data_IF_520559270208
#
_entry.id   IF_520559270208
#
_cell.length_a   1.000
_cell.length_b   1.000
_cell.length_c   1.000
_cell.angle_alpha   90.00
_cell.angle_beta   90.00
_cell.angle_gamma   90.00
#
_symmetry.space_group_name_H-M   'P 1'
#
loop_
_entity.id
_entity.type
_entity.pdbx_description
1 polymer ?
#
# COMPACT_ATOMS: atom_id res chain seq x y z
N UNK A 1 -16.26 13.37 25.26
CA UNK A 1 -18.19 12.19 25.71
C UNK A 1 -17.45 10.75 24.93
N UNK A 2 -17.34 10.09 26.08
CA UNK A 2 -17.39 8.56 25.88
C UNK A 2 -17.34 8.05 24.72
N UNK A 3 -16.56 7.22 24.05
CA UNK A 3 -16.66 6.04 23.71
C UNK A 3 -17.18 5.12 24.65
N UNK A 4 -18.26 4.48 24.57
CA UNK A 4 -19.12 3.13 25.04
C UNK A 4 -18.41 2.30 23.87
N UNK A 5 -17.45 1.50 24.78
CA UNK A 5 -17.05 0.00 23.38
C UNK A 5 -18.35 -0.84 23.73
N UNK A 6 -18.67 -0.91 23.14
CA UNK A 6 -20.12 -1.65 22.31
C UNK A 6 -19.20 -2.71 21.95
N UNK A 7 -19.05 -3.89 22.94
CA UNK A 7 -18.45 -4.83 22.52
C UNK A 7 -19.36 -5.39 21.78
N UNK A 8 -18.68 -6.12 20.40
CA UNK A 8 -19.51 -7.32 19.48
C UNK A 8 -20.50 -8.12 20.16
N UNK A 9 -22.06 -8.29 20.02
CA UNK A 9 -22.44 -9.70 20.45
C UNK A 9 -22.52 -9.55 21.88
N UNK A 10 -22.50 -8.59 22.62
CA UNK A 10 -23.22 -8.51 24.36
C UNK A 10 -24.48 -8.85 24.70
N UNK A 11 -25.65 -8.34 23.34
CA UNK A 11 -26.91 -8.63 23.26
C UNK A 11 -27.91 -9.20 21.95
N UNK A 12 -29.00 -9.60 21.32
CA UNK A 12 -29.38 -10.49 20.49
C UNK A 12 -29.20 -9.43 19.25
N UNK A 13 -30.00 -8.20 19.97
CA UNK A 13 -29.89 -6.69 19.07
C UNK A 13 -29.02 -6.47 18.33
N UNK A 14 -28.00 -6.29 19.27
CA UNK A 14 -26.56 -6.05 18.54
C UNK A 14 -25.99 -6.76 17.60
N UNK A 15 -26.03 -8.34 18.05
CA UNK A 15 -26.10 -9.01 17.05
C UNK A 15 -26.66 -8.74 15.58
N UNK A 16 -27.75 -8.60 15.72
CA UNK A 16 -28.74 -8.14 14.22
C UNK A 16 -28.53 -6.90 14.22
N UNK A 17 -28.05 -5.90 14.18
CA UNK A 17 -27.92 -4.54 13.69
C UNK A 17 -26.09 -4.93 13.80
N UNK A 18 -25.56 -5.60 13.96
CA UNK A 18 -24.01 -6.01 13.39
C UNK A 18 -23.92 -6.67 12.26
N UNK A 19 -24.64 -7.90 12.15
CA UNK A 19 -24.91 -8.86 10.95
C UNK A 19 -25.63 -7.55 9.64
N UNK A 20 -26.46 -6.70 10.33
CA UNK A 20 -26.84 -6.09 9.49
C UNK A 20 -25.97 -5.23 8.28
N UNK A 21 -25.08 -4.64 9.12
CA UNK A 21 -23.80 -3.25 8.98
C UNK A 21 -23.11 -4.10 8.22
N UNK A 22 -22.69 -5.78 8.86
CA UNK A 22 -21.27 -5.95 7.51
C UNK A 22 -21.64 -7.04 6.42
N UNK A 23 -23.52 -7.36 6.59
CA UNK A 23 -24.06 -7.27 5.39
C UNK A 23 -24.09 -6.25 4.22
N UNK A 24 -24.28 -4.79 4.71
CA UNK A 24 -24.58 -3.35 3.94
C UNK A 24 -23.07 -3.20 3.32
N UNK A 25 -21.71 -3.67 4.19
CA UNK A 25 -20.27 -3.03 3.68
C UNK A 25 -20.25 -3.78 2.70
N UNK A 26 -21.04 -5.15 2.60
CA UNK A 26 -20.63 -6.73 2.06
C UNK A 26 -21.12 -6.07 0.28
N UNK A 27 -22.42 -6.20 0.76
CA UNK A 27 -23.29 -5.41 -0.65
C UNK A 27 -22.60 -4.22 -1.21
N UNK A 28 -22.45 -3.31 -0.45
CA UNK A 28 -21.50 -1.98 -1.02
C UNK A 28 -20.27 -2.34 -1.80
N UNK A 29 -19.22 -3.28 -1.16
CA UNK A 29 -17.79 -3.85 -1.52
C UNK A 29 -18.32 -4.86 -2.98
N UNK A 30 -19.40 -5.44 -3.02
CA UNK A 30 -19.63 -6.63 -4.69
C UNK A 30 -20.49 -5.18 -5.29
N UNK A 31 -21.01 -4.47 -4.78
CA UNK A 31 -21.85 -3.69 -5.96
C UNK A 31 -20.46 -2.73 -6.94
N UNK A 32 -19.68 -2.31 -5.84
CA UNK A 32 -18.09 -1.17 -5.95
C UNK A 32 -17.45 -1.97 -7.49
N UNK A 33 -17.36 -2.97 -7.15
CA UNK A 33 -16.94 -3.66 -8.29
C UNK A 33 -17.59 -3.51 -10.05
N UNK A 34 -18.48 -3.88 -10.40
CA UNK A 34 -19.25 -3.75 -11.39
C UNK A 34 -19.03 -2.16 -11.94
N UNK A 35 -19.53 -1.86 -10.91
CA UNK A 35 -20.29 0.15 -10.79
C UNK A 35 -18.78 0.86 -11.28
N UNK A 36 -17.64 0.18 -10.47
CA UNK A 36 -16.86 1.07 -10.68
C UNK A 36 -16.10 1.13 -12.12
N UNK A 37 -16.04 0.05 -12.72
CA UNK A 37 -16.21 -0.84 -13.90
C UNK A 37 -16.62 0.63 -15.47
N UNK A 38 -17.71 0.84 -14.80
CA UNK A 38 -18.70 1.69 -15.82
C UNK A 38 -17.82 3.00 -16.01
N UNK A 39 -16.98 3.61 -15.01
CA UNK A 39 -15.93 4.94 -15.19
C UNK A 39 -15.27 4.95 -16.47
N UNK A 40 -14.10 3.75 -16.35
CA UNK A 40 -13.54 3.50 -17.79
C UNK A 40 -14.25 3.68 -18.78
N UNK A 41 -15.17 2.82 -18.79
CA UNK A 41 -16.04 2.74 -20.39
C UNK A 41 -16.68 3.71 -20.74
N UNK A 42 -17.65 4.49 -19.88
CA UNK A 42 -18.29 5.52 -20.00
C UNK A 42 -17.84 7.04 -20.25
N UNK A 43 -16.53 7.28 -19.24
CA UNK A 43 -16.11 8.75 -18.96
C UNK A 43 -14.68 8.75 -19.59
N UNK A 44 -14.12 7.18 -19.78
CA UNK A 44 -12.48 7.14 -19.93
C UNK A 44 -11.75 7.97 -19.18
N UNK A 45 -12.14 7.51 -17.35
CA UNK A 45 -11.19 7.91 -16.50
C UNK A 45 -11.12 6.64 -15.54
N UNK A 46 -9.80 6.82 -14.92
CA UNK A 46 -9.03 5.70 -14.45
C UNK A 46 -9.85 4.99 -12.99
N UNK A 47 -9.92 3.35 -13.24
CA UNK A 47 -10.80 2.64 -11.98
C UNK A 47 -10.96 3.55 -10.88
N UNK A 48 -10.08 3.99 -10.00
CA UNK A 48 -9.84 4.57 -8.81
C UNK A 48 -11.13 5.64 -9.14
N UNK A 49 -11.36 6.17 -9.81
CA UNK A 49 -12.23 7.22 -9.50
C UNK A 49 -13.37 7.22 -9.42
N UNK A 50 -13.73 5.80 -10.15
CA UNK A 50 -15.32 5.19 -9.90
C UNK A 50 -15.31 4.28 -8.37
N UNK A 51 -14.42 3.77 -8.08
CA UNK A 51 -14.08 3.20 -6.31
C UNK A 51 -14.39 4.12 -5.85
N UNK A 52 -14.02 5.70 -5.69
CA UNK A 52 -13.72 6.42 -5.12
C UNK A 52 -14.63 7.62 -5.04
N UNK A 53 -16.15 7.63 -6.09
CA UNK A 53 -17.09 8.21 -6.48
C UNK A 53 -18.70 7.51 -6.00
N UNK A 54 -18.22 5.74 -5.38
CA UNK A 54 -19.30 5.00 -5.41
C UNK A 54 -18.98 4.97 -3.76
N UNK A 55 -17.48 5.38 -2.61
CA UNK A 55 -17.58 5.19 -1.87
C UNK A 55 -17.74 6.86 -0.87
N UNK A 56 -17.81 7.53 -1.55
CA UNK A 56 -18.36 8.69 -1.42
C UNK A 56 -19.60 8.59 -1.57
N UNK A 57 -20.25 8.19 -2.63
CA UNK A 57 -21.89 8.22 -2.70
C UNK A 57 -22.29 7.24 -1.64
N UNK A 58 -22.10 6.29 -1.27
CA UNK A 58 -22.74 4.99 -0.32
C UNK A 58 -22.17 5.44 1.15
N UNK A 59 -21.23 6.19 1.39
CA UNK A 59 -20.23 6.72 2.55
C UNK A 59 -21.20 7.38 3.69
N UNK A 60 -20.92 8.25 4.89
CA UNK A 60 -21.68 8.24 5.53
C UNK A 60 -22.23 10.03 5.05
N UNK A 61 -21.51 10.38 4.01
CA UNK A 61 -22.10 12.19 3.96
C UNK A 61 -23.05 12.16 2.87
N UNK A 62 -22.96 11.09 1.51
CA UNK A 62 -24.56 11.21 0.69
C UNK A 62 -25.63 10.40 1.08
N UNK A 63 -25.28 9.02 0.91
CA UNK A 63 -26.36 7.56 1.32
C UNK A 63 -26.35 7.00 2.40
N UNK A 64 -25.50 7.95 3.49
CA UNK A 64 -25.53 6.80 4.84
C UNK A 64 -25.89 5.61 5.09
N UNK A 65 -25.29 4.59 3.86
CA UNK A 65 -25.32 3.32 3.75
C UNK A 65 -24.11 2.77 4.26
N UNK A 66 -23.16 2.99 4.34
CA UNK A 66 -21.89 3.28 5.43
C UNK A 66 -22.09 4.03 6.76
N UNK A 67 -22.38 4.02 7.30
CA UNK A 67 -22.25 5.10 8.86
C UNK A 67 -21.34 5.44 9.39
N UNK A 68 -21.04 6.73 9.88
CA UNK A 68 -19.54 6.51 10.44
C UNK A 68 -18.95 5.80 11.72
N UNK A 69 -19.77 5.04 11.97
CA UNK A 69 -19.64 3.86 12.84
C UNK A 69 -18.73 2.81 12.46
N UNK A 70 -19.98 2.62 11.66
CA UNK A 70 -18.86 0.96 10.60
C UNK A 70 -17.89 1.36 9.74
N UNK A 71 -17.79 2.91 9.04
CA UNK A 71 -16.26 2.71 8.64
C UNK A 71 -15.53 2.71 9.94
N UNK A 72 -15.65 3.64 10.74
CA UNK A 72 -14.77 3.48 12.46
C UNK A 72 -14.34 2.37 12.49
N UNK A 73 -14.73 1.37 12.73
CA UNK A 73 -15.03 -0.22 13.04
C UNK A 73 -14.28 -1.30 11.78
N UNK A 74 -14.89 -1.27 10.54
CA UNK A 74 -14.48 -1.77 9.52
C UNK A 74 -12.82 -1.14 8.25
N UNK A 75 -12.72 -0.44 8.61
CA UNK A 75 -11.81 0.58 7.92
C UNK A 75 -10.35 0.23 8.23
N UNK A 76 -10.21 0.41 9.28
CA UNK A 76 -8.90 0.00 10.11
C UNK A 76 -8.15 -1.65 9.66
N UNK A 77 -9.24 -2.85 9.89
CA UNK A 77 -8.74 -3.66 9.27
C UNK A 77 -9.00 -4.28 8.03
N UNK A 78 -10.22 -3.60 7.40
CA UNK A 78 -9.57 -3.31 5.71
C UNK A 78 -9.11 -2.76 4.71
N UNK A 79 -8.30 -1.66 5.39
CA UNK A 79 -6.89 -1.31 4.93
C UNK A 79 -6.14 -1.40 5.08
N UNK A 80 -5.54 -2.23 6.72
CA UNK A 80 -3.84 -3.03 6.44
C UNK A 80 -4.04 -4.82 5.84
N UNK A 81 -5.71 -5.13 5.51
CA UNK A 81 -5.93 -6.21 4.57
C UNK A 81 -5.35 -5.96 3.53
N UNK A 82 -6.15 -4.92 2.89
CA UNK A 82 -6.32 -4.34 1.70
C UNK A 82 -4.01 -4.13 1.23
N UNK A 83 -3.68 -3.49 2.32
CA UNK A 83 -2.01 -3.05 2.08
C UNK A 83 -1.40 -4.26 2.08
N UNK A 84 -1.67 -5.54 3.14
CA UNK A 84 -0.91 -6.63 2.79
C UNK A 84 -0.96 -7.11 1.77
N UNK A 85 -1.91 -7.05 1.18
CA UNK A 85 -2.38 -7.85 -0.43
C UNK A 85 -1.77 -7.15 -1.46
N UNK A 86 -1.31 -5.60 -1.37
CA UNK A 86 -0.99 -4.73 -2.30
C UNK A 86 0.84 -4.87 -2.30
N UNK A 87 0.81 -5.21 -0.96
CA UNK A 87 2.69 -5.05 -0.82
C UNK A 87 2.99 -6.79 -1.55
N UNK A 88 2.20 -7.66 -0.43
CA UNK A 88 2.17 -9.23 -1.47
C UNK A 88 2.59 -9.07 -3.43
N UNK A 89 1.53 -8.50 -4.07
CA UNK A 89 1.55 -8.72 -5.50
C UNK A 89 3.01 -7.78 -5.81
N UNK A 90 3.17 -6.51 -4.98
CA UNK A 90 3.98 -5.67 -5.62
C UNK A 90 5.68 -6.83 -5.58
N UNK A 91 5.85 -7.29 -4.27
CA UNK A 91 6.88 -8.36 -3.83
C UNK A 91 7.09 -9.60 -4.99
N UNK A 92 5.62 -9.63 -5.48
CA UNK A 92 5.67 -11.18 -6.70
C UNK A 92 5.99 -10.72 -8.21
N UNK A 93 6.18 -9.22 -8.43
CA UNK A 93 6.28 -8.52 -9.70
C UNK A 93 8.08 -8.42 -9.74
N UNK A 94 8.80 -8.70 -8.24
CA UNK A 94 10.28 -8.65 -8.46
C UNK A 94 11.00 -9.36 -8.86
N UNK A 95 11.78 -9.51 -10.04
CA UNK A 95 12.55 -10.39 -10.50
C UNK A 95 14.02 -9.92 -10.52
N UNK A 96 14.15 -10.52 -9.03
CA UNK A 96 16.14 -10.19 -8.64
C UNK A 96 16.87 -10.27 -9.94
N UNK A 97 17.17 -11.53 -10.36
CA UNK A 97 18.48 -12.33 -11.44
C UNK A 97 17.95 -10.97 -12.69
N UNK A 98 16.93 -10.18 -13.02
CA UNK A 98 16.76 -9.46 -14.27
C UNK A 98 17.95 -8.08 -13.66
N UNK A 99 17.56 -7.29 -12.46
CA UNK A 99 17.85 -6.46 -11.46
C UNK A 99 19.15 -6.17 -11.58
N UNK A 100 19.49 -7.29 -10.78
CA UNK A 100 20.96 -7.34 -10.53
C UNK A 100 22.36 -7.00 -11.32
N UNK A 101 22.21 -7.02 -12.59
CA UNK A 101 23.05 -6.59 -13.09
C UNK A 101 22.77 -4.72 -13.55
N UNK A 102 22.01 -4.49 -13.33
CA UNK A 102 21.50 -2.66 -13.01
C UNK A 102 21.51 -2.01 -11.49
N UNK A 103 21.47 -3.20 -10.70
CA UNK A 103 20.98 -2.24 -9.42
C UNK A 103 21.84 -0.91 -9.14
N UNK A 104 23.22 -0.74 -9.60
CA UNK A 104 24.10 0.44 -9.04
C UNK A 104 23.24 1.38 -10.15
N UNK A 105 22.57 1.38 -11.05
CA UNK A 105 22.23 2.63 -11.84
C UNK A 105 20.80 2.67 -10.93
N UNK A 106 19.79 1.67 -10.80
CA UNK A 106 18.50 1.77 -10.48
C UNK A 106 18.61 2.57 -9.36
N UNK A 107 19.89 2.36 -8.09
CA UNK A 107 19.98 2.99 -6.83
C UNK A 107 20.44 4.85 -7.40
N UNK A 108 21.25 4.84 -8.29
CA UNK A 108 21.70 5.94 -8.71
C UNK A 108 19.92 6.72 -9.09
N UNK A 109 19.61 6.41 -10.12
CA UNK A 109 18.32 7.25 -10.59
C UNK A 109 17.01 7.30 -9.48
N UNK A 110 17.00 6.34 -9.03
CA UNK A 110 16.13 6.70 -7.50
C UNK A 110 16.55 7.75 -7.16
N UNK A 111 18.14 8.04 -6.31
CA UNK A 111 18.73 8.71 -5.54
C UNK A 111 18.52 10.28 -5.84
N UNK A 112 18.18 10.64 -7.42
CA UNK A 112 18.14 11.84 -8.06
C UNK A 112 16.75 12.54 -8.19
N UNK A 113 15.58 10.91 -8.35
CA UNK A 113 14.77 11.29 -8.35
C UNK A 113 13.82 11.63 -7.10
N UNK A 114 14.05 10.92 -6.26
CA UNK A 114 14.10 11.14 -4.42
C UNK A 114 13.91 12.18 -4.41
N UNK A 115 15.43 12.69 -4.23
CA UNK A 115 15.67 13.60 -4.07
C UNK A 115 15.56 15.02 -4.26
N UNK A 116 15.69 15.18 -5.91
CA UNK A 116 14.92 16.73 -6.35
C UNK A 116 13.36 16.71 -6.00
N UNK A 117 12.45 15.41 -6.08
CA UNK A 117 10.76 15.66 -5.72
C UNK A 117 10.66 15.98 -4.43
N UNK A 118 11.21 15.30 -3.45
CA UNK A 118 11.38 15.48 -2.06
C UNK A 118 11.78 16.81 -1.98
N UNK A 119 12.55 17.87 -1.99
CA UNK A 119 12.43 18.72 -2.10
C UNK A 119 11.62 19.97 -2.58
N UNK A 120 11.80 19.34 -3.63
CA UNK A 120 11.12 20.39 -4.36
C UNK A 120 9.35 19.86 -3.79
N UNK A 121 8.67 19.43 -3.50
CA UNK A 121 7.44 19.00 -2.57
C UNK A 121 7.79 19.22 -1.42
N UNK A 122 8.33 19.63 -0.78
CA UNK A 122 8.58 19.75 0.63
C UNK A 122 8.66 21.52 0.67
N UNK A 123 9.44 22.09 -0.21
CA UNK A 123 9.37 22.97 -0.49
C UNK A 123 8.07 24.10 -0.75
N UNK A 124 7.37 23.23 -1.68
CA UNK A 124 5.89 23.52 -1.86
C UNK A 124 5.05 23.67 -0.79
N UNK A 125 4.64 22.41 -0.42
CA UNK A 125 3.99 22.03 0.70
C UNK A 125 3.71 23.28 2.11
N UNK A 126 5.60 23.78 2.13
CA UNK A 126 5.88 24.55 3.06
C UNK A 126 5.92 26.01 2.99
N UNK A 127 5.94 26.58 1.35
CA UNK A 127 5.99 28.08 1.13
C UNK A 127 4.25 28.27 0.88
N UNK A 128 3.66 27.08 0.14
CA UNK A 128 2.08 27.09 -0.09
C UNK A 128 1.59 26.90 0.93
N UNK A 129 1.37 26.65 2.58
CA UNK A 129 0.88 26.29 3.37
C UNK A 129 -0.27 26.89 4.31
N UNK A 130 -0.10 28.63 3.55
CA UNK A 130 -1.56 29.42 3.99
C UNK A 130 -3.04 29.21 3.54
N UNK A 131 -2.97 28.33 2.18
CA UNK A 131 -4.54 28.10 2.03
C UNK A 131 -4.42 26.73 2.37
N UNK A 132 -4.06 25.77 2.51
CA UNK A 132 -3.66 24.45 2.93
C UNK A 132 -4.24 23.95 4.39
N UNK A 133 -2.92 24.74 5.05
CA UNK A 133 -2.77 23.99 6.41
C UNK A 133 -3.11 25.44 7.59
N UNK A 134 -3.63 25.26 8.55
CA UNK A 134 -3.77 25.70 9.18
C UNK A 134 -2.04 26.58 10.05
N UNK A 135 -2.30 27.51 10.47
CA UNK A 135 -0.74 28.10 11.04
C UNK A 135 -0.13 27.52 11.99
N UNK A 136 0.34 26.76 11.58
CA UNK A 136 1.58 25.09 12.46
C UNK A 136 2.90 26.31 12.47
N UNK A 137 3.53 25.79 13.62
CA UNK A 137 5.33 26.26 13.85
C UNK A 137 5.94 25.71 12.56
N UNK A 138 7.01 25.93 11.89
CA UNK A 138 7.51 25.34 11.19
C UNK A 138 7.88 24.05 11.68
N UNK A 139 8.37 24.07 12.43
CA UNK A 139 8.92 22.65 13.10
C UNK A 139 7.67 21.86 13.25
N UNK A 140 6.07 21.78 12.68
CA UNK A 140 5.26 20.72 12.53
C UNK A 140 5.40 20.95 10.73
N UNK A 141 5.39 21.68 10.11
CA UNK A 141 4.84 21.83 8.66
C UNK A 141 5.86 20.95 7.97
N UNK A 142 7.79 20.72 8.50
CA UNK A 142 8.29 20.03 8.06
C UNK A 142 8.00 18.59 8.03
N UNK A 143 8.11 18.18 8.59
CA UNK A 143 7.29 16.59 8.63
C UNK A 143 6.62 16.20 7.66
N UNK A 144 5.31 17.03 7.69
CA UNK A 144 3.99 16.97 6.88
C UNK A 144 4.73 17.26 5.38
N UNK A 145 5.60 18.37 5.19
CA UNK A 145 5.94 18.65 3.47
C UNK A 145 6.87 16.99 3.07
N UNK A 146 7.94 16.39 4.44
CA UNK A 146 8.24 15.29 4.12
C UNK A 146 7.64 14.07 3.92
N UNK A 147 6.24 13.98 4.96
CA UNK A 147 5.04 13.16 4.05
C UNK A 147 4.79 13.47 2.52
N UNK A 148 4.24 14.72 2.30
CA UNK A 148 3.69 14.61 1.20
C UNK A 148 4.75 14.21 0.04
N UNK A 149 6.08 14.50 0.23
CA UNK A 149 7.50 14.87 -0.37
C UNK A 149 7.54 13.04 -0.87
N UNK A 150 7.40 12.29 -0.19
CA UNK A 150 7.79 10.81 -0.05
C UNK A 150 6.63 10.19 -1.11
N UNK A 151 5.01 10.39 -0.45
CA UNK A 151 4.52 9.84 -1.37
C UNK A 151 4.11 10.42 -3.06
N UNK A 152 4.75 11.97 -3.15
CA UNK A 152 4.18 12.43 -4.69
C UNK A 152 5.88 11.59 -5.28
N UNK A 153 6.49 10.97 -4.60
CA UNK A 153 8.02 9.86 -5.49
C UNK A 153 7.21 8.31 -6.29
N UNK A 154 6.16 7.92 -5.67
CA UNK A 154 5.30 6.76 -5.81
C UNK A 154 5.01 6.30 -6.90
N UNK A 155 5.55 5.33 -7.47
CA UNK A 155 5.02 5.10 -9.27
C UNK A 155 4.85 3.93 -8.81
N UNK A 156 3.63 3.24 -9.64
CA UNK A 156 3.14 1.78 -9.48
C UNK A 156 3.95 0.90 -10.66
N UNK A 157 4.11 -0.36 -10.39
CA UNK A 157 5.38 -0.89 -11.17
C UNK A 157 4.04 -1.43 -12.35
N UNK A 158 3.07 -1.93 -11.71
CA UNK A 158 2.24 -3.05 -12.54
C UNK A 158 1.73 -2.13 -13.90
N UNK A 159 1.59 -0.65 -13.65
CA UNK A 159 1.11 0.38 -14.55
C UNK A 159 2.71 -0.22 -15.88
N UNK A 160 3.71 0.27 -15.40
CA UNK A 160 5.02 0.26 -15.99
C UNK A 160 5.16 -1.69 -16.67
N UNK A 161 4.82 -2.27 -16.00
CA UNK A 161 4.74 -3.89 -16.46
C UNK A 161 3.46 -4.05 -17.57
N UNK A 162 2.85 -3.18 -17.28
CA UNK A 162 2.03 -2.95 -18.68
C UNK A 162 1.82 -2.76 -19.86
N UNK A 163 2.56 -1.54 -19.75
CA UNK A 163 3.41 -0.71 -20.51
C UNK A 163 4.46 -1.66 -21.41
N UNK A 164 5.20 -2.16 -20.92
CA UNK A 164 6.20 -3.14 -21.50
C UNK A 164 5.69 -4.09 -22.10
N UNK A 165 4.51 -4.99 -21.76
CA UNK A 165 4.02 -5.92 -22.41
C UNK A 165 3.19 -5.21 -24.04
N UNK A 166 2.31 -3.95 -23.61
CA UNK A 166 1.61 -3.37 -24.55
C UNK A 166 2.96 -2.87 -25.56
N UNK A 167 3.89 -2.44 -25.11
CA UNK A 167 4.52 -1.56 -26.47
C UNK A 167 5.69 -2.75 -26.85
N UNK A 168 5.42 -3.85 -26.28
CA UNK A 168 6.70 -5.23 -26.47
C UNK A 168 7.94 -4.58 -26.56
N UNK A 169 8.33 -4.10 -25.48
CA UNK A 169 9.85 -2.70 -25.14
C UNK A 169 10.48 -3.84 -24.26
N UNK A 170 11.45 -4.31 -24.61
CA UNK A 170 12.34 -5.08 -24.10
C UNK A 170 13.95 -4.88 -23.70
N UNK A 171 14.70 -4.11 -23.12
CA UNK A 171 15.62 -3.38 -23.07
C UNK A 171 16.62 -3.08 -21.77
N UNK A 172 17.57 -2.09 -21.74
CA UNK A 172 18.23 -1.83 -20.25
C UNK A 172 17.47 -0.66 -19.88
N UNK A 173 17.11 0.11 -20.62
CA UNK A 173 16.23 1.36 -20.35
C UNK A 173 14.93 0.62 -19.62
N UNK A 174 13.55 0.10 -20.20
CA UNK A 174 12.93 -0.24 -19.38
C UNK A 174 13.29 -1.46 -18.20
N UNK A 175 14.23 -2.53 -18.17
CA UNK A 175 14.41 -2.94 -17.04
C UNK A 175 14.94 -2.17 -15.71
N UNK A 176 15.60 -0.53 -16.08
CA UNK A 176 16.14 0.09 -15.40
C UNK A 176 14.84 1.16 -14.83
N UNK A 177 13.94 1.10 -15.25
CA UNK A 177 12.42 1.79 -14.91
C UNK A 177 11.69 1.12 -14.50
N UNK A 178 11.35 -0.34 -14.72
CA UNK A 178 11.06 -1.48 -13.70
C UNK A 178 11.22 -1.49 -12.67
N UNK A 179 13.10 -1.63 -12.68
CA UNK A 179 13.54 -1.97 -11.47
C UNK A 179 13.68 -0.62 -10.30
N UNK A 180 13.72 0.72 -10.72
CA UNK A 180 13.57 1.59 -9.91
C UNK A 180 12.03 1.80 -8.82
N UNK A 181 10.85 1.50 -10.18
CA UNK A 181 9.27 1.64 -9.68
C UNK A 181 9.52 1.00 -8.30
N UNK A 182 9.81 -0.68 -8.85
CA UNK A 182 9.95 -1.40 -7.62
C UNK A 182 10.73 -0.98 -6.41
N UNK A 183 12.05 -0.53 -6.25
CA UNK A 183 12.53 -0.10 -5.42
C UNK A 183 11.92 0.78 -4.80
N UNK A 184 11.47 1.88 -5.91
CA UNK A 184 11.07 2.98 -4.94
C UNK A 184 9.76 3.14 -4.10
N UNK A 185 8.91 2.30 -4.23
CA UNK A 185 7.90 1.54 -3.08
C UNK A 185 8.60 1.30 -1.49
N UNK A 186 9.21 0.49 -1.54
CA UNK A 186 9.93 0.07 -0.47
C UNK A 186 11.11 1.79 0.07
N UNK A 187 11.56 2.42 -0.83
CA UNK A 187 12.65 3.57 0.00
C UNK A 187 11.29 4.58 0.06
N UNK A 188 9.93 4.49 -0.23
CA UNK A 188 9.50 5.89 -0.08
C UNK A 188 8.18 5.40 1.39
N UNK A 189 8.00 3.99 1.71
CA UNK A 189 7.56 3.47 2.63
C UNK A 189 8.07 3.66 3.59
N UNK A 190 9.29 3.45 3.68
CA UNK A 190 10.52 4.15 4.50
C UNK A 190 10.07 5.30 5.24
N UNK A 191 10.48 5.87 4.17
CA UNK A 191 10.71 7.50 4.25
C UNK A 191 9.69 7.72 4.27
N UNK A 192 8.19 7.87 4.24
CA UNK A 192 7.26 8.16 4.92
C UNK A 192 6.53 7.72 6.33
N UNK A 193 7.31 6.55 6.54
CA UNK A 193 7.50 6.05 8.18
C UNK A 193 8.34 7.25 8.57
N UNK A 194 9.43 7.09 8.72
CA UNK A 194 10.19 8.11 8.84
C UNK A 194 9.25 9.58 9.43
N UNK A 195 8.87 10.08 8.31
CA UNK A 195 8.61 11.11 8.81
C UNK A 195 6.86 11.57 9.16
N UNK A 196 6.34 10.55 9.00
CA UNK A 196 5.32 10.12 10.47
C UNK A 196 5.63 10.82 11.17
N UNK A 197 6.98 9.47 11.52
CA UNK A 197 7.14 9.69 13.19
C UNK A 197 7.70 11.09 13.53
N UNK A 198 8.45 11.89 12.85
CA UNK A 198 9.26 13.06 12.94
C UNK A 198 7.96 13.97 13.40
N UNK A 199 6.26 13.95 12.48
CA UNK A 199 4.96 14.72 12.19
C UNK A 199 4.38 14.10 13.60
N UNK A 200 4.53 13.27 14.48
CA UNK A 200 4.03 12.74 15.53
C UNK A 200 4.47 13.42 16.96
N UNK A 201 6.30 13.59 17.00
CA UNK A 201 6.87 14.12 17.78
C UNK A 201 6.65 15.27 17.71
N UNK A 202 6.73 16.46 16.82
CA UNK A 202 7.08 17.26 16.55
C UNK A 202 5.58 18.11 16.76
N UNK A 203 4.59 17.32 16.22
CA UNK A 203 2.62 18.00 15.76
C UNK A 203 2.43 17.54 17.13
N UNK A 204 2.19 16.44 17.89
CA UNK A 204 1.99 16.12 18.88
C UNK A 204 2.14 16.18 20.19
N UNK A 205 3.50 16.51 20.45
CA UNK A 205 4.14 17.20 20.97
C UNK A 205 4.21 15.87 22.34
N UNK A 206 4.07 14.79 21.44
CA UNK A 206 4.63 13.11 22.42
C UNK A 206 5.95 13.11 22.99
N UNK A 207 6.17 12.96 24.18
CA UNK A 207 6.96 12.44 24.87
C UNK A 207 7.94 11.39 24.52
N UNK A 208 8.85 10.85 23.33
CA UNK A 208 9.05 9.95 22.76
C UNK A 208 10.11 9.29 24.17
N UNK A 209 9.84 8.63 25.21
CA UNK A 209 10.66 7.82 25.70
C UNK A 209 11.52 6.57 25.04
N UNK A 210 13.11 6.17 25.22
CA UNK A 210 13.57 5.89 24.32
C UNK A 210 13.14 4.20 24.49
N UNK A 211 12.24 4.00 25.95
CA UNK A 211 11.80 2.47 25.75
C UNK A 211 11.16 2.39 24.44
N UNK A 212 10.30 3.49 23.84
CA UNK A 212 8.80 3.26 22.94
C UNK A 212 9.75 3.12 21.83
N UNK A 213 11.08 3.68 21.31
CA UNK A 213 11.79 3.61 21.06
C UNK A 213 12.21 2.46 20.48
N UNK A 214 12.76 1.67 21.04
CA UNK A 214 13.42 0.11 21.17
C UNK A 214 12.44 -0.54 21.39
N UNK A 215 11.28 -0.67 21.86
CA UNK A 215 9.90 -1.04 21.36
C UNK A 215 9.70 -1.60 19.88
N UNK A 216 9.58 -0.42 19.15
CA UNK A 216 9.09 -0.24 18.11
C UNK A 216 10.26 -0.89 17.02
N UNK A 217 11.30 -0.35 17.49
CA UNK A 217 12.49 -1.24 16.70
C UNK A 217 12.18 -2.51 16.41
N UNK A 218 12.18 -3.22 17.67
CA UNK A 218 12.37 -4.39 18.45
C UNK A 218 10.80 -5.08 17.50
N UNK A 219 9.91 -4.72 17.14
CA UNK A 219 8.48 -4.78 16.57
C UNK A 219 8.70 -4.65 14.95
N UNK A 220 9.70 -3.66 14.66
CA UNK A 220 9.95 -3.79 12.87
C UNK A 220 10.44 -4.66 12.31
N UNK A 221 11.70 -5.44 13.52
CA UNK A 221 12.39 -6.65 12.97
C UNK A 221 12.03 -7.63 13.61
N UNK A 222 10.98 -8.03 14.35
CA UNK A 222 10.15 -9.16 14.21
C UNK A 222 9.67 -9.26 13.22
N UNK A 223 8.62 -8.23 12.77
CA UNK A 223 7.99 -8.07 11.06
C UNK A 223 8.88 -8.80 10.16
N UNK A 224 9.97 -8.35 10.05
CA UNK A 224 11.13 -8.76 9.05
C UNK A 224 11.45 -10.51 9.08
N UNK A 225 12.03 -10.32 10.08
CA UNK A 225 12.17 -12.22 10.42
C UNK A 225 11.18 -12.91 10.38
N UNK A 226 9.75 -12.63 10.45
CA UNK A 226 8.73 -13.40 10.61
C UNK A 226 8.53 -13.16 9.26
N UNK A 227 8.49 -12.37 7.95
CA UNK A 227 8.25 -12.17 6.94
C UNK A 227 9.26 -12.95 5.83
N UNK A 228 10.87 -13.10 6.50
CA UNK A 228 11.61 -13.74 5.43
C UNK A 228 11.72 -15.35 6.08
N UNK A 229 10.83 -15.69 7.22
CA UNK A 229 10.65 -17.08 7.35
C UNK A 229 10.12 -17.54 6.84
N UNK A 230 8.59 -16.80 6.60
CA UNK A 230 7.51 -17.06 5.46
C UNK A 230 8.02 -17.48 4.07
N UNK A 231 8.65 -16.31 3.64
CA UNK A 231 9.25 -16.41 2.15
C UNK A 231 10.17 -17.66 1.89
N UNK A 232 10.84 -18.50 3.26
CA UNK A 232 11.35 -19.37 3.05
C UNK A 232 10.28 -21.10 3.45
N UNK A 233 9.39 -20.67 3.84
CA UNK A 233 8.29 -21.42 3.93
C UNK A 233 7.77 -22.15 2.56
N UNK A 234 7.49 -20.34 1.66
CA UNK A 234 6.98 -20.74 0.29
C UNK A 234 7.88 -21.49 -0.56
N UNK A 235 9.27 -20.79 -0.40
CA UNK A 235 9.79 -21.66 -1.03
C UNK A 235 10.42 -23.06 -1.36
N UNK A 236 10.19 -23.29 0.00
CA UNK A 236 10.26 -24.95 -0.17
C UNK A 236 9.19 -25.61 0.08
N UNK A 237 8.11 -24.86 -0.28
CA UNK A 237 6.52 -25.55 -0.67
C UNK A 237 6.78 -26.06 -1.97
N UNK A 238 7.30 -25.04 -2.55
CA UNK A 238 7.61 -24.60 -4.30
C UNK A 238 8.70 -25.90 -4.73
N UNK A 239 9.57 -25.98 -3.64
CA UNK A 239 10.86 -27.02 -4.05
C UNK A 239 10.44 -28.62 -3.82
N UNK A 240 9.32 -28.58 -3.08
CA UNK A 240 8.25 -30.33 -3.36
C UNK A 240 8.49 -30.59 -4.75
N UNK A 241 9.14 -31.79 -5.00
CA UNK A 241 9.69 -32.21 -6.34
C UNK A 241 7.88 -33.04 -7.08
N UNK A 242 6.97 -32.40 -7.36
CA UNK A 242 6.05 -32.97 -8.21
C UNK A 242 6.22 -34.58 -8.71
N UNK A 243 5.43 -35.45 -8.18
CA UNK A 243 5.75 -36.60 -7.93
C UNK A 243 6.77 -37.57 -9.71
N UNK A 244 7.15 -38.88 -9.58
CA UNK A 244 7.67 -38.94 -10.65
C UNK A 244 6.85 -38.85 -12.07
N UNK A 245 7.50 -37.99 -13.28
CA UNK A 245 6.64 -38.46 -14.24
C UNK A 245 7.55 -39.79 -14.80
N UNK A 246 6.34 -40.71 -14.92
CA UNK A 246 6.66 -41.78 -15.77
C UNK A 246 7.11 -41.56 -17.09
N UNK A 247 8.19 -41.48 -17.43
CA UNK A 247 8.56 -41.57 -18.55
C UNK A 247 8.49 -43.43 -18.57
N UNK A 248 7.36 -43.55 -19.26
CA UNK A 248 7.66 -44.83 -19.82
C UNK A 248 8.71 -45.30 -21.42
N UNK A 249 9.63 -45.59 -20.41
CA UNK A 249 10.70 -46.00 -21.97
C UNK A 249 10.32 -47.28 -22.53
N UNK A 250 9.56 -46.82 -23.61
CA UNK A 250 9.18 -48.03 -24.60
C UNK A 250 10.41 -48.41 -25.28
N UNK A 251 11.38 -49.58 -24.72
CA UNK A 251 12.33 -50.30 -25.40
C UNK A 251 11.27 -51.40 -26.37
N UNK A 252 11.45 -50.58 -27.58
CA UNK A 252 11.34 -51.95 -28.63
C UNK A 252 12.81 -52.16 -28.56
N UNK A 253 12.84 -53.37 -28.36
CA UNK A 253 13.89 -54.05 -29.29
C UNK A 253 12.98 -55.09 -30.25
N UNK A 254 13.26 -54.65 -31.73
CA UNK A 254 13.14 -55.87 -32.54
C UNK A 254 13.87 -55.07 -34.10
#
# INVERSE_FOLDING_TARGET
>A
SAAEDIAPFSSVDTITDTLAHGGAFIVVLVAAHPLGLLFPKFFRLPLITGYLFIGIFTGPFIANVLSKELVGMFAPTVNALALSFISFQAGQEIYLPELKPQIKDILKLLAIIYSVTIVLVTTVVTLFNNPFFYKFDLSCQLPIGLMFGSIAVLVSPSTVMAIKIELNSVGPFTNLMLGTTMTAEFVVLISFSVARIFSTVYCAKLDVSVANLFFTFAIVLSNLVIGALLSVVIIAIFCIPGGPDDHHDHMDME
#
